data_IF_032199708393
#
_entry.id   IF_032199708393
#
_cell.length_a   1.000
_cell.length_b   1.000
_cell.length_c   1.000
_cell.angle_alpha   90.00
_cell.angle_beta   90.00
_cell.angle_gamma   90.00
#
_symmetry.space_group_name_H-M   'P 1'
#
loop_
_entity.id
_entity.type
_entity.pdbx_description
1 polymer ?
#
# COMPACT_ATOMS: atom_id res chain seq x y z
N UNK A 1 -6.24 26.34 -19.48
CA UNK A 1 -5.14 25.61 -19.29
C UNK A 1 -5.65 24.65 -17.88
N UNK A 2 -5.72 23.53 -18.04
CA UNK A 2 -6.50 23.59 -16.29
C UNK A 2 -5.11 23.09 -15.29
N UNK A 3 -5.24 23.34 -14.05
CA UNK A 3 -4.12 23.29 -13.57
C UNK A 3 -3.80 21.78 -13.10
N UNK A 4 -2.71 21.39 -12.78
CA UNK A 4 -1.89 20.16 -12.28
C UNK A 4 -3.17 19.48 -11.14
N UNK A 5 -3.50 20.43 -10.11
CA UNK A 5 -3.84 19.77 -9.48
C UNK A 5 -5.86 19.77 -9.39
N UNK A 6 -5.94 20.16 -10.35
CA UNK A 6 -7.24 20.01 -11.23
C UNK A 6 -7.71 19.01 -12.00
N UNK A 7 -6.41 18.34 -12.56
CA UNK A 7 -6.28 17.23 -13.11
C UNK A 7 -6.50 15.93 -12.11
N UNK A 8 -5.50 16.17 -10.74
CA UNK A 8 -5.07 15.39 -9.82
C UNK A 8 -6.98 14.87 -9.08
N UNK A 9 -7.91 16.17 -9.11
CA UNK A 9 -8.91 16.08 -8.41
C UNK A 9 -10.17 15.45 -9.23
N UNK A 10 -9.80 15.66 -10.56
CA UNK A 10 -11.03 15.33 -11.40
C UNK A 10 -10.53 13.81 -11.97
N UNK A 11 -9.55 13.50 -11.80
CA UNK A 11 -8.58 11.62 -11.56
C UNK A 11 -9.69 10.64 -11.00
N UNK A 12 -9.61 11.57 -9.57
CA UNK A 12 -10.52 10.74 -8.54
C UNK A 12 -11.76 11.49 -8.46
N UNK A 13 -12.50 12.39 -8.47
CA UNK A 13 -14.40 12.05 -8.58
C UNK A 13 -14.89 12.23 -9.50
N UNK A 14 -13.86 11.82 -10.60
CA UNK A 14 -14.82 10.87 -11.96
C UNK A 14 -14.96 9.65 -11.64
N UNK A 15 -14.02 8.74 -11.15
CA UNK A 15 -14.10 7.65 -10.61
C UNK A 15 -15.14 7.25 -9.61
N UNK A 16 -14.85 7.72 -8.21
CA UNK A 16 -15.73 6.87 -6.90
C UNK A 16 -16.21 8.49 -6.79
N UNK A 17 -17.16 7.78 -5.97
CA UNK A 17 -18.13 9.19 -5.32
C UNK A 17 -17.59 9.53 -4.12
N UNK A 18 -18.22 10.69 -3.37
CA UNK A 18 -18.11 11.69 -2.48
C UNK A 18 -17.36 10.77 -1.02
N UNK A 19 -16.55 11.19 -0.27
CA UNK A 19 -16.33 10.21 0.58
C UNK A 19 -15.64 8.82 0.54
N UNK A 20 -14.51 9.07 -0.84
CA UNK A 20 -13.83 8.18 -0.75
C UNK A 20 -12.65 8.38 -0.58
N UNK A 21 -12.05 9.67 -0.41
CA UNK A 21 -11.08 9.93 0.57
C UNK A 21 -11.01 9.81 1.61
N UNK A 22 -11.97 10.06 2.49
CA UNK A 22 -12.29 10.09 4.01
C UNK A 22 -12.01 8.64 4.44
N UNK A 23 -12.44 7.56 3.82
CA UNK A 23 -12.83 6.32 4.01
C UNK A 23 -11.31 5.54 3.78
N UNK A 24 -10.59 5.96 2.45
CA UNK A 24 -9.04 5.53 2.48
C UNK A 24 -8.06 6.13 3.79
N UNK A 25 -8.66 7.84 3.97
CA UNK A 25 -7.54 8.08 4.89
C UNK A 25 -7.59 7.49 6.43
N UNK A 26 -9.10 6.78 7.00
CA UNK A 26 -8.81 6.01 7.76
C UNK A 26 -7.91 4.15 8.32
N UNK A 27 -7.60 4.19 7.07
CA UNK A 27 -6.75 2.87 6.92
C UNK A 27 -5.38 3.32 7.44
N UNK A 28 -4.85 2.50 7.64
CA UNK A 28 -3.65 2.66 8.84
C UNK A 28 -2.42 2.14 7.93
N UNK A 29 -2.50 1.35 6.81
CA UNK A 29 -1.83 1.39 5.72
C UNK A 29 -0.74 2.18 4.86
N UNK A 30 0.51 2.37 5.05
CA UNK A 30 1.04 2.87 4.01
C UNK A 30 1.01 2.76 2.57
N UNK A 31 0.18 3.71 1.66
CA UNK A 31 -0.43 3.20 0.37
C UNK A 31 -0.16 4.69 -0.58
N UNK A 32 0.13 4.65 -1.60
CA UNK A 32 0.08 5.69 -3.06
C UNK A 32 -0.85 4.47 -3.86
N UNK A 33 -1.99 5.77 -4.58
CA UNK A 33 -2.49 5.93 -5.54
C UNK A 33 -2.23 6.47 -6.79
N UNK A 34 -2.07 6.17 -8.24
CA UNK A 34 -1.23 6.77 -8.87
C UNK A 34 -2.16 6.73 -10.67
N UNK A 35 -1.97 7.57 -11.77
CA UNK A 35 -3.14 7.58 -12.21
C UNK A 35 -1.63 7.83 -13.95
N UNK A 36 -1.74 6.81 -14.50
CA UNK A 36 -1.01 6.40 -16.06
C UNK A 36 -2.01 6.91 -16.98
N UNK A 37 -2.97 8.03 -17.18
CA UNK A 37 -3.73 8.61 -17.86
C UNK A 37 -3.34 10.17 -17.98
N UNK A 38 -2.65 10.16 -16.92
CA UNK A 38 -1.64 11.93 -16.09
C UNK A 38 -0.82 11.63 -17.23
N UNK A 39 0.17 12.72 -17.88
CA UNK A 39 1.09 13.30 -18.09
C UNK A 39 2.02 12.93 -16.82
N UNK A 40 3.35 11.79 -17.46
CA UNK A 40 4.19 12.03 -15.96
C UNK A 40 3.77 10.77 -14.76
N UNK A 41 2.55 10.33 -15.20
CA UNK A 41 2.42 9.34 -14.55
C UNK A 41 2.28 9.51 -12.75
N UNK A 42 1.56 10.89 -12.33
CA UNK A 42 1.69 10.99 -11.06
C UNK A 42 0.71 10.69 -9.82
N UNK A 43 1.52 10.79 -9.03
CA UNK A 43 0.39 10.15 -7.82
C UNK A 43 -0.71 10.98 -7.27
N UNK A 44 -1.47 10.87 -7.35
CA UNK A 44 -2.75 11.16 -7.12
C UNK A 44 -3.82 11.56 -5.99
N UNK A 45 -3.39 9.94 -5.29
CA UNK A 45 -3.46 10.32 -3.70
C UNK A 45 -2.30 9.60 -3.28
N UNK A 46 -1.92 9.82 -1.59
CA UNK A 46 -1.49 9.35 -0.53
C UNK A 46 -2.05 9.31 0.86
N UNK A 47 -1.83 7.86 1.52
CA UNK A 47 -1.78 8.10 2.37
C UNK A 47 -1.45 8.37 3.97
N UNK A 48 -2.02 8.80 4.51
CA UNK A 48 -1.83 9.02 5.85
C UNK A 48 -0.46 8.30 6.57
N UNK A 49 -0.45 7.20 6.22
CA UNK A 49 0.34 6.26 6.65
C UNK A 49 1.79 6.42 5.74
N UNK A 50 1.48 6.48 4.51
CA UNK A 50 2.62 6.95 3.78
C UNK A 50 3.47 7.79 3.96
N UNK A 51 2.81 9.46 4.25
CA UNK A 51 3.25 10.63 4.77
C UNK A 51 4.15 10.72 6.09
N UNK A 52 3.51 9.68 6.81
CA UNK A 52 4.26 9.62 8.03
C UNK A 52 5.23 8.28 7.95
N UNK A 53 5.42 7.57 7.47
CA UNK A 53 6.60 7.09 6.95
C UNK A 53 7.76 7.69 6.19
N UNK A 54 7.61 7.88 4.78
CA UNK A 54 8.36 8.91 4.01
C UNK A 54 8.92 10.54 4.54
N UNK A 55 8.29 10.57 5.29
CA UNK A 55 8.22 12.24 5.84
C UNK A 55 8.31 13.56 5.04
N UNK A 56 6.87 13.04 3.52
CA UNK A 56 6.30 13.93 3.48
C UNK A 56 4.88 14.76 3.55
N UNK A 57 5.01 15.87 3.33
CA UNK A 57 3.57 16.60 3.23
C UNK A 57 2.85 16.27 2.16
N UNK A 58 1.57 16.13 2.02
CA UNK A 58 0.80 15.81 1.09
C UNK A 58 0.93 16.90 -0.05
N UNK A 59 1.37 18.17 0.05
CA UNK A 59 1.49 19.13 -1.19
C UNK A 59 2.54 19.01 -1.63
N UNK A 60 3.61 18.09 -0.85
CA UNK A 60 4.97 17.77 -1.69
C UNK A 60 4.80 16.21 -2.84
N UNK A 61 3.89 15.65 -2.50
CA UNK A 61 3.81 14.45 -2.98
C UNK A 61 2.89 14.34 -4.32
N UNK A 62 1.59 14.79 -4.02
CA UNK A 62 0.53 14.41 -4.79
C UNK A 62 1.30 15.51 -6.47
N UNK A 63 1.22 15.15 -7.48
CA UNK A 63 1.27 15.32 -8.89
C UNK A 63 2.94 14.87 -9.15
N UNK A 64 3.63 14.48 -7.91
CA UNK A 64 5.22 13.76 -8.18
C UNK A 64 4.84 11.92 -8.89
N UNK A 65 5.89 11.75 -9.45
CA UNK A 65 6.13 10.75 -10.23
C UNK A 65 6.79 9.66 -8.38
N UNK A 66 6.39 8.54 -8.48
CA UNK A 66 7.44 7.85 -7.09
C UNK A 66 8.26 7.70 -7.15
N UNK A 67 8.91 7.91 -8.47
CA UNK A 67 10.60 7.86 -8.63
C UNK A 67 11.26 9.10 -7.80
N UNK A 68 10.85 9.75 -6.97
CA UNK A 68 10.94 10.84 -6.20
C UNK A 68 11.92 10.62 -4.66
N UNK A 69 11.33 9.27 -4.29
CA UNK A 69 11.45 8.22 -3.37
C UNK A 69 12.72 7.36 -3.58
N UNK A 70 13.25 7.77 -4.62
CA UNK A 70 14.72 6.81 -5.27
C UNK A 70 15.99 7.51 -4.70
N UNK A 71 16.97 6.99 -4.35
CA UNK A 71 18.20 7.82 -4.25
C UNK A 71 19.08 6.86 -5.06
N UNK A 72 20.54 7.50 -4.61
CA UNK A 72 22.05 7.13 -5.30
C UNK A 72 22.25 5.19 -5.24
N UNK A 73 21.74 4.81 -4.38
CA UNK A 73 22.07 3.30 -3.70
C UNK A 73 20.59 2.81 -4.13
N UNK A 74 19.41 3.26 -4.78
CA UNK A 74 18.42 1.99 -5.14
C UNK A 74 18.83 1.19 -6.67
N UNK A 75 18.40 -0.14 -6.33
CA UNK A 75 18.82 -1.15 -7.50
C UNK A 75 17.76 -0.44 -8.73
N UNK A 76 18.66 0.00 -9.90
CA UNK A 76 18.31 0.29 -11.39
C UNK A 76 17.81 -0.68 -11.68
N UNK A 77 18.16 -2.53 -11.61
CA UNK A 77 17.59 -3.85 -12.28
C UNK A 77 15.84 -3.28 -11.52
N UNK A 78 15.82 -3.08 -10.27
CA UNK A 78 14.21 -3.07 -9.03
C UNK A 78 13.74 -1.64 -9.90
N UNK A 79 14.14 -0.78 -9.86
CA UNK A 79 13.35 0.05 -11.04
C UNK A 79 12.90 -0.15 -12.18
N UNK A 80 13.45 -1.19 -13.19
CA UNK A 80 13.71 -1.85 -14.46
C UNK A 80 12.20 -2.56 -14.27
N UNK A 81 12.35 -3.48 -13.60
CA UNK A 81 10.97 -3.93 -13.24
C UNK A 81 9.88 -3.62 -13.07
N UNK A 82 9.81 -2.51 -12.43
CA UNK A 82 8.70 -1.54 -11.85
C UNK A 82 8.31 -0.98 -12.95
N UNK A 83 9.03 -0.40 -13.85
CA UNK A 83 8.73 0.25 -15.15
C UNK A 83 7.91 -0.69 -16.28
N UNK A 84 8.35 -2.06 -16.01
CA UNK A 84 7.93 -2.98 -17.06
C UNK A 84 6.92 -3.81 -17.01
N UNK A 85 6.57 -3.83 -15.41
CA UNK A 85 5.39 -3.76 -14.72
C UNK A 85 4.18 -2.97 -15.01
N UNK A 86 4.43 -1.67 -14.98
CA UNK A 86 3.64 -0.90 -15.46
C UNK A 86 2.72 -0.88 -17.08
N UNK A 87 4.15 -1.23 -18.03
CA UNK A 87 4.30 -1.12 -19.39
C UNK A 87 3.34 -2.46 -19.51
N UNK A 88 3.34 -3.66 -19.16
CA UNK A 88 2.64 -4.65 -18.71
C UNK A 88 1.75 -4.89 -18.52
N UNK A 89 0.78 -4.03 -17.60
CA UNK A 89 -0.26 -4.08 -16.81
C UNK A 89 -0.46 -4.70 -15.42
N UNK A 90 0.64 -4.76 -15.05
CA UNK A 90 0.63 -6.26 -14.14
C UNK A 90 1.26 -6.16 -13.03
N UNK A 91 0.93 -6.83 -11.75
CA UNK A 91 1.21 -6.46 -10.42
C UNK A 91 3.15 -6.60 -10.70
N UNK A 92 3.15 -6.37 -9.38
CA UNK A 92 4.82 -6.77 -9.12
C UNK A 92 4.89 -6.33 -7.54
N UNK A 93 5.65 -7.43 -6.70
CA UNK A 93 6.09 -7.50 -5.57
C UNK A 93 7.42 -7.14 -5.76
N UNK A 94 8.05 -6.37 -4.53
CA UNK A 94 9.92 -6.52 -4.38
C UNK A 94 10.14 -5.23 -3.52
N UNK A 95 11.46 -6.12 -2.69
CA UNK A 95 11.92 -5.15 -2.09
C UNK A 95 13.28 -4.32 -2.78
N UNK A 96 13.22 -2.68 -2.37
CA UNK A 96 14.07 -1.86 -3.03
C UNK A 96 14.38 -0.83 -1.68
N UNK A 97 15.96 -0.62 -2.01
CA UNK A 97 15.99 0.75 -0.98
C UNK A 97 15.27 2.26 -1.64
N UNK A 98 14.82 3.00 -0.70
CA UNK A 98 14.04 3.96 -0.96
C UNK A 98 14.59 5.13 0.53
N UNK A 99 14.24 6.36 -0.05
CA UNK A 99 14.66 7.73 0.67
C UNK A 99 14.03 8.35 1.17
N UNK A 100 14.03 8.59 2.73
CA UNK A 100 12.72 9.66 2.96
C UNK A 100 13.08 10.69 2.90
N UNK A 101 11.96 11.95 3.56
CA UNK A 101 12.68 13.31 3.03
C UNK A 101 13.76 13.64 3.49
N UNK A 102 14.35 13.46 4.65
CA UNK A 102 15.64 14.06 5.53
C UNK A 102 16.80 12.93 4.65
N UNK A 103 16.56 12.06 3.77
CA UNK A 103 17.35 11.02 3.23
C UNK A 103 18.23 10.42 3.88
N UNK A 104 17.38 9.71 4.43
CA UNK A 104 17.47 8.42 5.60
C UNK A 104 17.26 7.78 4.39
N UNK A 105 18.00 6.50 4.14
CA UNK A 105 17.61 5.48 3.98
C UNK A 105 16.79 4.08 4.46
N UNK A 106 16.08 3.51 3.99
CA UNK A 106 15.61 2.27 4.52
C UNK A 106 14.87 1.03 3.02
N UNK A 107 14.75 -0.05 3.53
CA UNK A 107 14.68 -0.93 2.84
C UNK A 107 13.19 -1.09 2.74
N UNK A 108 11.96 -1.14 2.11
CA UNK A 108 10.88 -1.19 1.36
C UNK A 108 10.50 -2.41 0.74
N UNK A 109 9.50 -3.04 1.04
CA UNK A 109 8.93 -3.70 0.47
C UNK A 109 7.64 -3.11 -0.60
N UNK A 110 7.54 -3.34 -1.87
CA UNK A 110 6.85 -2.41 -2.39
C UNK A 110 6.34 -3.36 -3.28
N UNK A 111 4.56 -3.55 -3.18
CA UNK A 111 3.28 -4.30 -4.06
C UNK A 111 2.65 -3.41 -4.55
N UNK A 112 2.57 -3.00 -5.77
CA UNK A 112 1.79 -2.40 -6.65
C UNK A 112 1.05 -3.32 -7.59
N UNK A 113 -0.09 -3.10 -7.58
CA UNK A 113 -1.04 -3.79 -8.51
C UNK A 113 -2.23 -2.70 -9.12
N UNK A 114 -2.17 -3.07 -10.74
CA UNK A 114 -3.08 -2.38 -11.42
C UNK A 114 -4.90 -2.32 -11.05
N UNK A 115 -5.52 -1.33 -11.49
CA UNK A 115 -7.02 -1.25 -10.90
C UNK A 115 -7.29 -0.74 -12.15
N UNK A 116 -8.23 -1.74 -12.14
CA UNK A 116 -8.83 -2.04 -13.92
C UNK A 116 -10.31 -1.16 -13.65
N UNK A 117 -10.89 -0.60 -14.82
CA UNK A 117 -12.43 -0.13 -15.20
C UNK A 117 -13.04 -1.67 -15.65
N UNK A 118 -14.34 -1.99 -14.68
CA UNK A 118 -14.97 -3.45 -15.55
C UNK A 118 -16.09 -3.07 -16.96
N UNK A 119 -15.74 -1.83 -17.06
CA UNK A 119 -16.70 -1.39 -17.82
C UNK A 119 -15.82 -1.53 -19.62
N UNK A 120 -14.47 -1.31 -19.73
CA UNK A 120 -14.38 -1.10 -20.35
C UNK A 120 -12.40 -2.59 -20.39
N UNK A 121 -12.02 -2.85 -19.69
CA UNK A 121 -10.77 -3.86 -19.04
C UNK A 121 -9.95 -2.72 -18.88
N UNK A 122 -9.53 -1.34 -18.97
CA UNK A 122 -8.47 -0.22 -19.22
C UNK A 122 -7.73 -0.35 -17.78
N UNK A 123 -6.43 0.04 -17.16
CA UNK A 123 -5.99 0.23 -16.16
C UNK A 123 -6.46 2.00 -15.53
N UNK A 124 -7.51 2.12 -14.70
CA UNK A 124 -7.47 3.61 -14.21
C UNK A 124 -6.81 4.42 -13.58
N UNK A 125 -5.95 3.18 -12.74
CA UNK A 125 -5.06 3.59 -11.07
C UNK A 125 -4.13 2.29 -11.39
N UNK A 126 -2.97 2.54 -10.31
CA UNK A 126 -2.13 1.79 -9.82
C UNK A 126 -2.07 2.23 -8.78
N UNK A 127 -2.35 1.25 -7.87
CA UNK A 127 -2.33 1.08 -6.25
C UNK A 127 -0.89 0.48 -5.55
N UNK A 128 -0.21 1.42 -5.25
CA UNK A 128 1.18 1.09 -4.70
C UNK A 128 0.93 0.82 -2.92
N UNK A 129 1.42 -0.46 -2.20
CA UNK A 129 1.41 -0.43 -0.78
C UNK A 129 3.20 -0.43 -0.65
N UNK A 130 3.64 0.25 0.21
CA UNK A 130 4.82 0.13 1.09
C UNK A 130 4.66 0.14 2.26
N UNK A 131 5.48 -1.53 2.67
CA UNK A 131 5.90 -1.54 3.70
C UNK A 131 7.19 -1.89 4.08
N UNK A 132 7.98 -1.01 5.39
CA UNK A 132 9.28 -0.58 5.44
C UNK A 132 9.76 -2.32 6.15
N UNK A 133 10.64 -2.88 5.76
CA UNK A 133 11.39 -3.43 6.23
C UNK A 133 12.54 -3.39 7.55
N UNK A 134 12.20 -4.12 8.39
CA UNK A 134 12.67 -3.67 9.56
C UNK A 134 13.95 -4.92 9.27
N UNK A 135 14.94 -4.39 9.20
CA UNK A 135 16.43 -5.24 9.74
C UNK A 135 16.27 -5.70 11.25
N UNK A 136 16.30 -7.30 11.43
CA UNK A 136 17.08 -7.29 12.87
C UNK A 136 18.50 -7.32 12.70
N UNK A 137 18.91 -6.61 13.48
CA UNK A 137 20.01 -6.80 13.73
C UNK A 137 20.38 -8.08 14.11
N UNK A 138 21.29 -8.79 13.15
CA UNK A 138 22.15 -10.48 13.74
C UNK A 138 23.00 -9.91 14.87
N UNK A 139 22.66 -10.19 15.80
CA UNK A 139 23.36 -10.01 17.11
C UNK A 139 24.70 -10.78 16.99
N UNK A 140 25.90 -10.43 16.67
CA UNK A 140 27.00 -11.23 16.02
C UNK A 140 26.81 -11.73 17.90
N UNK A 141 27.44 -12.92 17.33
CA UNK A 141 27.44 -14.27 18.46
C UNK A 141 28.12 -13.35 19.96
N UNK A 142 27.36 -13.39 21.04
CA UNK A 142 28.23 -13.05 22.62
C UNK A 142 27.46 -14.65 22.79
N UNK A 143 28.21 -15.56 22.69
CA UNK A 143 28.64 -16.77 23.70
C UNK A 143 29.43 -15.98 24.65
N UNK A 144 28.60 -16.41 26.17
CA UNK A 144 28.71 -16.69 27.29
C UNK A 144 27.57 -17.02 28.28
N UNK A 145 27.71 -18.41 28.75
CA UNK A 145 27.07 -17.71 30.54
C UNK A 145 25.94 -18.64 30.39
N UNK A 146 25.87 -19.70 31.14
CA UNK A 146 24.83 -20.93 31.76
C UNK A 146 24.22 -20.04 32.82
N UNK A 147 23.17 -19.49 33.05
CA UNK A 147 21.89 -20.26 34.39
C UNK A 147 20.62 -19.53 33.81
N UNK A 148 20.23 -20.93 34.56
CA UNK A 148 18.98 -21.24 34.10
C UNK A 148 17.56 -20.00 34.93
N UNK A 149 16.39 -19.96 35.00
CA UNK A 149 16.03 -19.37 35.78
C UNK A 149 14.18 -19.35 34.93
N UNK A 150 13.35 -20.46 34.94
CA UNK A 150 12.39 -19.97 34.72
C UNK A 150 10.86 -19.16 34.86
N UNK A 151 10.14 -18.53 33.99
CA UNK A 151 9.25 -17.85 33.90
C UNK A 151 7.85 -18.93 33.32
N UNK A 152 7.16 -18.79 34.17
CA UNK A 152 5.53 -18.69 33.18
C UNK A 152 4.83 -17.78 33.10
N UNK A 153 4.06 -17.81 31.88
CA UNK A 153 2.31 -17.02 32.36
C UNK A 153 1.80 -15.89 31.20
N UNK A 154 1.19 -16.31 30.92
CA UNK A 154 -0.27 -15.05 30.90
C UNK A 154 0.37 -13.61 29.90
N UNK A 155 -0.43 -13.80 29.11
CA UNK A 155 -1.66 -12.50 28.77
C UNK A 155 -1.27 -11.51 28.42
N UNK A 156 -1.43 -11.23 26.45
CA UNK A 156 -2.40 -9.65 25.77
C UNK A 156 -1.20 -8.74 25.78
N UNK A 157 -2.14 -8.39 24.71
CA UNK A 157 -1.44 -7.34 23.49
C UNK A 157 -1.04 -5.63 24.22
N UNK A 158 0.06 -5.27 22.68
CA UNK A 158 0.03 -3.85 23.00
C UNK A 158 0.59 -2.80 23.79
N UNK A 159 1.65 -2.99 23.51
CA UNK A 159 2.30 -1.17 23.55
C UNK A 159 4.13 -1.39 23.34
N UNK A 160 4.38 -0.88 21.70
CA UNK A 160 5.53 -0.64 21.20
C UNK A 160 6.55 0.68 22.14
N UNK A 161 6.81 -0.37 23.03
CA UNK A 161 8.10 0.95 24.05
C UNK A 161 9.77 0.77 23.00
N UNK A 162 9.86 1.76 22.71
CA UNK A 162 11.40 1.90 22.35
C UNK A 162 12.29 1.64 23.62
N UNK A 163 13.34 0.67 23.67
CA UNK A 163 14.00 -0.09 24.96
C UNK A 163 15.12 1.17 24.82
N UNK A 164 15.34 1.16 26.45
CA UNK A 164 16.44 2.46 26.77
C UNK A 164 16.23 2.98 28.27
N UNK A 165 16.75 2.37 29.43
CA UNK A 165 18.20 1.73 29.87
C UNK A 165 18.27 1.27 31.17
N UNK A 166 19.03 0.72 31.77
CA UNK A 166 19.34 0.10 32.90
C UNK A 166 19.01 1.08 33.79
N UNK A 167 18.48 1.06 34.60
CA UNK A 167 18.73 2.22 35.86
C UNK A 167 19.24 1.94 37.00
N UNK A 168 20.63 1.57 37.53
CA UNK A 168 21.28 1.24 38.62
C UNK A 168 21.05 2.93 39.38
N UNK A 169 20.84 2.48 40.52
CA UNK A 169 20.47 3.39 41.37
C UNK A 169 21.85 3.87 42.46
N UNK A 170 22.20 4.40 42.02
CA UNK A 170 23.14 6.00 43.02
C UNK A 170 22.81 6.68 43.92
N UNK A 171 22.55 6.66 45.13
CA UNK A 171 22.39 7.63 46.05
C UNK A 171 23.68 8.00 46.89
N UNK A 172 23.55 9.72 46.56
CA UNK A 172 24.66 10.64 46.86
C UNK A 172 24.75 10.42 48.12
N UNK A 173 26.29 11.50 47.89
CA UNK A 173 26.68 12.25 49.04
C UNK A 173 27.60 13.27 48.72
N UNK A 174 27.58 14.45 48.90
CA UNK A 174 27.88 15.91 48.87
C UNK A 174 29.17 16.42 48.67
N UNK A 175 29.96 17.81 48.47
CA UNK A 175 30.73 18.55 49.26
C UNK A 175 31.48 18.98 47.91
N UNK A 176 30.91 20.19 47.49
CA UNK A 176 32.17 21.72 47.38
C UNK A 176 33.01 21.43 45.93
N UNK A 177 33.13 23.29 45.29
CA UNK A 177 34.02 23.98 45.46
C UNK A 177 34.57 24.03 44.23
N UNK A 178 34.31 24.84 42.92
CA UNK A 178 34.81 26.37 42.47
C UNK A 178 35.92 25.88 41.15
N UNK A 179 35.27 26.61 39.87
CA UNK A 179 36.03 27.43 38.78
C UNK A 179 35.91 26.70 37.73
N UNK A 180 35.23 27.45 36.78
CA UNK A 180 35.63 28.13 35.49
C UNK A 180 36.71 27.05 34.61
N UNK A 181 36.30 26.80 33.44
CA UNK A 181 36.44 26.91 31.99
C UNK A 181 35.69 26.39 30.72
N UNK A 182 35.32 26.96 29.60
CA UNK A 182 34.63 26.32 28.33
C UNK A 182 35.61 25.66 27.56
N UNK A 183 35.50 24.12 27.36
CA UNK A 183 35.82 23.14 26.68
C UNK A 183 34.69 22.53 25.74
N UNK A 184 34.84 22.64 24.39
CA UNK A 184 34.02 22.07 23.16
C UNK A 184 33.15 21.15 23.71
N UNK A 185 31.61 21.13 23.67
CA UNK A 185 31.46 19.96 23.09
C UNK A 185 29.83 19.74 21.76
N UNK A 186 30.61 19.62 20.71
CA UNK A 186 30.16 19.28 19.52
C UNK A 186 29.25 18.19 19.78
N UNK A 187 28.07 18.35 20.39
CA UNK A 187 26.99 16.91 20.19
C UNK A 187 26.67 16.44 18.91
N UNK A 188 27.90 14.84 18.92
CA UNK A 188 27.25 14.64 17.90
C UNK A 188 25.84 13.81 17.56
N UNK A 189 25.34 13.83 16.29
CA UNK A 189 23.88 13.36 16.08
C UNK A 189 23.95 12.46 15.88
N UNK A 190 24.06 11.35 16.71
CA UNK A 190 23.96 9.87 16.45
C UNK A 190 23.66 9.04 15.64
N UNK A 191 23.65 9.31 14.04
CA UNK A 191 23.21 8.87 13.09
C UNK A 191 23.11 7.79 13.14
N UNK A 192 22.26 6.79 13.80
CA UNK A 192 22.16 5.16 13.72
C UNK A 192 22.05 4.90 12.48
N UNK A 193 23.95 4.10 12.33
CA UNK A 193 23.60 3.87 10.72
C UNK A 193 22.76 2.54 10.08
N UNK A 194 21.82 2.92 9.50
CA UNK A 194 21.06 1.79 9.14
C UNK A 194 21.93 1.31 7.93
N UNK A 195 22.40 -0.46 8.53
CA UNK A 195 23.28 -1.07 7.77
C UNK A 195 22.90 -1.13 6.19
N UNK A 196 23.06 -0.76 5.22
CA UNK A 196 22.78 -0.65 4.14
C UNK A 196 23.44 -1.92 3.50
N UNK A 197 24.26 -2.84 3.77
CA UNK A 197 24.99 -3.93 3.20
C UNK A 197 24.33 -4.94 2.79
N UNK A 198 24.14 -5.32 1.42
CA UNK A 198 23.02 -6.25 1.02
C UNK A 198 21.86 -6.68 0.64
N UNK A 199 21.27 -6.99 -0.33
CA UNK A 199 19.69 -6.93 -1.11
C UNK A 199 19.23 -7.38 0.25
N UNK A 200 17.91 -6.72 0.76
CA UNK A 200 17.18 -7.10 2.18
C UNK A 200 15.95 -7.98 0.90
N UNK A 201 15.34 -8.94 1.73
CA UNK A 201 14.43 -9.85 1.24
C UNK A 201 13.66 -9.48 2.36
N UNK A 202 11.79 -9.50 2.31
CA UNK A 202 11.14 -9.21 3.02
C UNK A 202 10.80 -10.48 3.72
N UNK A 203 9.93 -10.54 4.73
CA UNK A 203 9.57 -11.76 5.45
C UNK A 203 8.14 -11.92 4.92
N UNK A 204 7.41 -13.03 5.43
CA UNK A 204 6.32 -13.45 4.94
C UNK A 204 5.32 -12.71 6.00
N UNK A 205 5.75 -11.69 6.94
CA UNK A 205 4.71 -11.11 7.69
C UNK A 205 4.36 -9.86 6.76
N UNK A 206 5.64 -8.87 6.06
CA UNK A 206 5.46 -8.06 5.10
C UNK A 206 5.10 -7.93 4.37
N UNK A 207 5.02 -9.38 3.40
CA UNK A 207 4.46 -10.02 2.48
C UNK A 207 2.91 -10.04 2.77
N UNK A 208 2.66 -10.67 3.82
CA UNK A 208 0.95 -10.64 4.13
C UNK A 208 0.66 -9.53 4.43
N UNK A 209 1.36 -8.19 5.25
CA UNK A 209 0.99 -7.30 5.04
C UNK A 209 0.49 -6.19 4.36
N UNK A 210 1.28 -6.63 3.49
CA UNK A 210 0.89 -5.80 1.43
C UNK A 210 -0.23 -6.31 0.97
N UNK A 211 -0.33 -8.28 1.17
CA UNK A 211 -1.64 -8.64 0.89
C UNK A 211 -2.88 -8.17 1.33
N UNK A 212 -2.81 -8.07 2.32
CA UNK A 212 -3.89 -7.39 3.03
C UNK A 212 -4.38 -5.98 3.19
N UNK A 213 -3.30 -5.15 2.00
CA UNK A 213 -3.67 -3.67 2.78
C UNK A 213 -4.12 -3.66 1.46
N UNK A 214 -3.55 -4.48 0.18
CA UNK A 214 -4.02 -4.66 -0.76
C UNK A 214 -5.40 -5.07 -1.38
N UNK A 215 -6.31 -6.05 -0.34
CA UNK A 215 -7.02 -6.20 -0.20
C UNK A 215 -8.67 -5.47 0.26
N UNK A 216 -7.73 -5.12 1.39
CA UNK A 216 -9.06 -3.54 1.76
C UNK A 216 -8.67 -2.43 1.12
N UNK A 217 -7.92 -1.99 0.50
CA UNK A 217 -8.36 -0.62 -0.31
C UNK A 217 -9.13 -0.65 -1.35
N UNK A 218 -8.68 -2.04 -2.28
CA UNK A 218 -9.55 -2.53 -3.50
C UNK A 218 -10.69 -2.54 -2.94
N UNK A 219 -11.19 -2.98 -1.89
CA UNK A 219 -12.62 -3.33 -1.39
C UNK A 219 -13.15 -2.00 -1.26
N UNK A 220 -12.34 -1.04 -0.56
CA UNK A 220 -12.97 0.86 -0.33
C UNK A 220 -13.41 1.10 -1.98
N UNK A 221 -12.41 1.21 -2.86
CA UNK A 221 -12.15 1.77 -4.08
C UNK A 221 -13.41 0.57 -5.01
N UNK A 222 -13.63 -0.48 -5.10
CA UNK A 222 -15.12 -1.14 -5.08
C UNK A 222 -16.04 -0.28 -4.72
N UNK A 223 -16.36 -0.56 -3.89
CA UNK A 223 -17.42 0.46 -3.32
C UNK A 223 -17.96 1.85 -3.41
N UNK A 224 -17.24 2.77 -3.28
CA UNK A 224 -17.40 3.82 -3.98
C UNK A 224 -16.91 4.05 -5.23
N UNK A 225 -16.66 3.06 -6.18
CA UNK A 225 -16.89 3.22 -7.87
C UNK A 225 -17.92 2.53 -7.90
N UNK A 226 -18.99 1.85 -7.49
CA UNK A 226 -20.58 1.17 -7.55
C UNK A 226 -21.40 2.16 -7.72
N UNK A 227 -21.32 3.31 -6.48
CA UNK A 227 -22.22 3.89 -6.58
C UNK A 227 -22.04 5.09 -7.13
N UNK A 228 -21.08 5.38 -8.56
CA UNK A 228 -21.24 6.34 -9.58
C UNK A 228 -21.21 5.32 -10.81
N UNK A 229 -21.10 4.23 -10.84
CA UNK A 229 -21.80 3.34 -12.04
C UNK A 229 -20.47 2.85 -12.81
N UNK A 230 -19.44 3.00 -12.13
CA UNK A 230 -17.72 3.02 -12.63
C UNK A 230 -17.33 1.79 -12.27
N UNK A 231 -17.78 0.91 -11.77
CA UNK A 231 -17.10 -0.66 -10.91
C UNK A 231 -15.56 -0.77 -11.60
N UNK A 232 -14.83 -0.78 -10.18
CA UNK A 232 -13.54 -0.92 -10.50
C UNK A 232 -12.81 -2.25 -10.24
N UNK A 233 -11.85 -3.11 -10.63
CA UNK A 233 -11.52 -4.51 -10.34
C UNK A 233 -10.10 -4.55 -9.70
N UNK A 234 -9.51 -5.66 -9.33
CA UNK A 234 -8.01 -5.91 -9.57
C UNK A 234 -8.00 -7.04 -10.61
N UNK A 235 -8.84 -7.76 -11.12
CA UNK A 235 -8.80 -7.99 -12.43
C UNK A 235 -9.16 -7.70 -13.68
N UNK A 236 -8.74 -7.86 -14.33
CA UNK A 236 -9.07 -7.51 -15.80
C UNK A 236 -10.17 -7.71 -16.39
N UNK A 237 -11.19 -7.16 -16.37
CA UNK A 237 -12.58 -7.53 -17.05
C UNK A 237 -11.88 -7.56 -18.89
N UNK A 238 -12.11 -8.94 -18.99
CA UNK A 238 -11.98 -9.43 -20.36
C UNK A 238 -13.68 -9.32 -20.64
N UNK A 239 -14.21 -8.13 -21.53
CA UNK A 239 -15.19 -8.26 -22.06
C UNK A 239 -15.29 -9.64 -23.38
N UNK A 240 -15.40 -9.97 -23.06
CA UNK A 240 -15.68 -11.81 -23.85
C UNK A 240 -17.48 -11.70 -23.97
N UNK A 241 -17.75 -11.17 -25.31
CA UNK A 241 -18.92 -11.10 -26.20
C UNK A 241 -20.11 -12.36 -25.31
N UNK A 242 -19.77 -13.21 -24.50
CA UNK A 242 -20.34 -13.77 -24.21
C UNK A 242 -21.40 -13.64 -23.07
N UNK A 243 -21.55 -12.06 -22.14
CA UNK A 243 -22.50 -11.61 -21.46
C UNK A 243 -24.06 -11.22 -21.91
N UNK A 244 -23.70 -10.62 -23.19
CA UNK A 244 -24.97 -10.65 -24.24
C UNK A 244 -25.57 -11.98 -25.16
N UNK A 245 -25.56 -13.06 -24.86
CA UNK A 245 -25.82 -14.38 -24.90
C UNK A 245 -26.75 -14.91 -23.70
N UNK A 246 -26.30 -14.65 -22.55
CA UNK A 246 -26.86 -15.23 -21.30
C UNK A 246 -28.21 -14.89 -21.29
N UNK A 247 -28.71 -13.73 -22.00
CA UNK A 247 -30.20 -12.76 -21.60
C UNK A 247 -30.62 -13.47 -22.85
N UNK A 248 -30.33 -13.62 -24.05
CA UNK A 248 -31.05 -13.93 -25.55
C UNK A 248 -30.91 -15.35 -25.23
N UNK A 249 -30.53 -16.18 -24.48
CA UNK A 249 -30.78 -17.21 -23.99
C UNK A 249 -32.38 -17.85 -23.30
N UNK A 250 -32.33 -16.55 -22.21
CA UNK A 250 -33.28 -16.69 -21.13
C UNK A 250 -34.57 -16.48 -22.21
N UNK A 251 -34.38 -15.17 -22.76
CA UNK A 251 -36.02 -14.80 -23.65
C UNK A 251 -36.25 -16.20 -24.56
N UNK A 252 -35.64 -16.67 -25.35
CA UNK A 252 -35.56 -17.81 -26.34
C UNK A 252 -35.95 -18.78 -25.42
N UNK A 253 -36.08 -19.44 -24.57
CA UNK A 253 -36.53 -20.16 -23.50
C UNK A 253 -37.82 -20.29 -23.07
N UNK A 254 -38.16 -18.82 -22.75
CA UNK A 254 -39.44 -18.55 -21.89
C UNK A 254 -40.79 -18.11 -23.55
N UNK A 255 -39.91 -18.28 -24.61
CA UNK A 255 -40.84 -17.76 -25.91
C UNK A 255 -41.21 -19.67 -26.31
N UNK A 256 -40.00 -20.19 -25.87
CA UNK A 256 -40.84 -21.90 -26.26
C UNK A 256 -41.52 -22.63 -25.50
N UNK A 257 -41.34 -22.03 -24.53
CA UNK A 257 -42.25 -22.68 -22.90
C UNK A 257 -43.92 -22.20 -23.01
N UNK A 258 -43.66 -20.52 -23.02
CA UNK A 258 -44.77 -20.53 -23.91
C UNK A 258 -46.06 -20.72 -24.84
N UNK A 259 -45.13 -20.92 -25.83
CA UNK A 259 -45.36 -21.78 -27.31
C UNK A 259 -46.11 -23.13 -27.27
N UNK A 260 -45.95 -23.96 -26.57
CA UNK A 260 -45.70 -25.10 -26.16
C UNK A 260 -46.78 -25.50 -25.13
N UNK A 261 -47.14 -24.21 -24.04
CA UNK A 261 -48.52 -24.29 -23.26
C UNK A 261 -49.70 -24.04 -24.23
N UNK A 262 -49.44 -22.76 -24.76
CA UNK A 262 -50.59 -22.80 -25.67
C UNK A 262 -51.12 -23.53 -26.68
N UNK A 263 -50.37 -24.93 -26.72
CA UNK A 263 -50.48 -25.93 -28.13
C UNK A 263 -51.57 -27.02 -27.27
N UNK A 264 -50.51 -27.04 -25.93
CA UNK A 264 -51.61 -28.10 -24.82
C UNK A 264 -52.92 -27.95 -24.29
N UNK A 265 -53.18 -26.40 -24.30
CA UNK A 265 -54.43 -25.84 -24.21
C UNK A 265 -55.28 -25.81 -25.31
N UNK A 266 -55.41 -25.74 -26.34
CA UNK A 266 -55.74 -26.26 -27.32
C UNK A 266 -56.23 -27.47 -28.29
N UNK A 267 -55.99 -28.51 -27.42
CA UNK A 267 -56.10 -30.13 -27.60
C UNK A 267 -57.93 -30.44 -26.63
N UNK A 268 -58.29 -30.05 -25.65
CA UNK A 268 -58.80 -30.19 -24.43
C UNK A 268 -59.82 -29.27 -24.35
N UNK A 269 -60.44 -29.37 -25.17
CA UNK A 269 -62.30 -28.62 -25.30
C UNK A 269 -62.95 -29.75 -25.97
N UNK A 270 -64.08 -30.40 -25.12
CA UNK A 270 -64.90 -31.74 -25.50
C UNK A 270 -65.85 -30.56 -26.04
N UNK A 271 -66.77 -31.24 -26.88
CA UNK A 271 -68.11 -31.13 -27.89
C UNK A 271 -68.59 -31.20 -26.95
#
# INVERSE_FOLDING_TARGET
MESQLGLIDKSFNVKYSDGVREALDELPDSFTITDPSISGHPIVYASRGFLKVFGYSKNEVLGKNGRVFQGPKTNRRSVMAIREAIREERGIQISLLNYRKDGTPFWMLFNMCPVYSEKDGRVVHFLGIQVPILRRRNSLGGGIGRNGGVCYDGGNCREYVYKCCRREVCSNSIMEVDRALPVDAVSGLDHTEVDVEGPCEASDQEKTKASVAVNNIMSVLANYSELNGRLVSDRRCCQSATSLLSASLNISFELTHTYQTCQLSMQVMPS
#
